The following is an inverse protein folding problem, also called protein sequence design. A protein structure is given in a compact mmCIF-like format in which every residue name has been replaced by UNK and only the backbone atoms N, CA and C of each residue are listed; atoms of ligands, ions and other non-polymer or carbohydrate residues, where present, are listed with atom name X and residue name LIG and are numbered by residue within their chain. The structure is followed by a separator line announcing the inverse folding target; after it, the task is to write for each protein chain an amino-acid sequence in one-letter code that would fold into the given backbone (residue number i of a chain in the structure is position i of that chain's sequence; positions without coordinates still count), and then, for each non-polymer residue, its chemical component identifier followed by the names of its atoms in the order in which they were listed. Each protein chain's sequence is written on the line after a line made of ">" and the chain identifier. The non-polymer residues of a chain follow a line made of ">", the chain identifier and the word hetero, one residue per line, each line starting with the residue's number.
data_IF_835013473846
#
_entry.id   IF_835013473846
#
_cell.length_a   1.000
_cell.length_b   1.000
_cell.length_c   1.000
_cell.angle_alpha   90.00
_cell.angle_beta   90.00
_cell.angle_gamma   90.00
#
_symmetry.space_group_name_H-M   'P 1'
#
loop_
_entity.id
_entity.type
_entity.pdbx_description
1 polymer ?
#
# COMPACT_ATOMS: atom_id res chain seq x y z
N UNK A 1 17.78 -10.00 2.78
CA UNK A 1 16.76 -10.74 3.20
C UNK A 1 15.61 -10.18 2.01
N UNK A 2 15.33 -11.57 1.44
CA UNK A 2 14.06 -11.25 0.55
C UNK A 2 12.77 -10.94 1.76
N UNK A 3 12.03 -10.34 0.84
CA UNK A 3 10.03 -9.63 1.42
C UNK A 3 10.65 -9.53 3.48
N UNK A 4 11.60 -8.97 3.79
CA UNK A 4 11.92 -7.99 5.08
C UNK A 4 10.80 -7.94 5.69
N UNK A 5 10.57 -8.18 7.18
CA UNK A 5 9.20 -7.22 8.00
C UNK A 5 10.13 -6.15 8.21
N UNK A 6 9.04 -5.25 8.99
CA UNK A 6 9.01 -4.08 9.28
C UNK A 6 10.59 -4.17 10.62
N UNK A 7 11.54 -2.96 10.83
CA UNK A 7 12.62 -3.19 11.34
C UNK A 7 11.57 -2.22 12.68
N UNK A 8 12.37 -2.40 14.03
CA UNK A 8 11.40 -1.51 15.15
C UNK A 8 11.57 0.20 15.21
N UNK A 9 12.57 0.58 14.33
CA UNK A 9 12.86 1.79 13.67
C UNK A 9 11.17 2.47 12.84
N UNK A 10 10.82 1.43 11.81
CA UNK A 10 9.41 1.59 11.06
C UNK A 10 8.27 1.20 11.91
N UNK A 11 8.65 0.57 12.91
CA UNK A 11 7.48 0.34 13.60
C UNK A 11 6.99 1.48 14.58
N UNK A 12 7.95 2.50 14.83
CA UNK A 12 8.18 3.15 16.16
C UNK A 12 7.42 3.96 14.98
N UNK A 13 8.17 4.43 13.69
CA UNK A 13 7.44 5.45 12.69
C UNK A 13 5.92 5.25 12.61
N UNK A 14 5.77 4.09 12.20
CA UNK A 14 4.25 3.69 12.17
C UNK A 14 3.22 4.14 13.48
N UNK A 15 3.60 3.98 14.84
CA UNK A 15 3.24 4.13 15.90
C UNK A 15 2.67 5.65 16.05
N UNK A 16 3.86 6.51 15.91
CA UNK A 16 4.09 7.69 15.75
C UNK A 16 2.33 8.43 14.33
N UNK A 17 2.94 7.80 13.58
CA UNK A 17 1.59 8.20 12.88
C UNK A 17 0.51 8.13 12.84
N UNK A 18 0.31 6.44 13.80
CA UNK A 18 -1.42 6.32 14.21
C UNK A 18 -1.95 7.57 14.92
N UNK A 19 -0.76 8.16 16.14
CA UNK A 19 -0.56 8.98 17.05
C UNK A 19 -1.00 10.05 16.19
N UNK A 20 -1.16 10.64 15.69
CA UNK A 20 -0.92 12.03 14.92
C UNK A 20 -1.62 12.23 13.55
N UNK A 21 -1.87 11.25 12.62
CA UNK A 21 -2.29 11.82 11.80
C UNK A 21 -4.17 11.46 12.12
N UNK A 22 -4.39 13.11 11.17
CA UNK A 22 -5.77 13.87 11.68
C UNK A 22 -7.32 13.47 11.38
N UNK A 23 -6.85 12.40 10.41
CA UNK A 23 -8.25 12.42 9.29
C UNK A 23 -8.23 10.64 9.25
N UNK A 24 -8.08 9.73 9.83
CA UNK A 24 -8.20 8.17 10.25
C UNK A 24 -9.68 7.76 10.45
N UNK A 25 -10.36 8.78 10.78
CA UNK A 25 -12.00 8.76 10.73
C UNK A 25 -12.55 8.66 9.60
N UNK A 26 -11.96 9.42 8.59
CA UNK A 26 -12.44 10.00 6.92
C UNK A 26 -11.86 8.72 6.15
N UNK A 27 -10.80 8.01 6.66
CA UNK A 27 -10.22 6.57 5.71
C UNK A 27 -11.53 5.33 5.37
N UNK A 28 -11.68 5.75 4.37
CA UNK A 28 -12.59 4.46 3.58
C UNK A 28 -12.21 3.01 3.49
N UNK A 29 -10.89 3.37 2.89
CA UNK A 29 -10.41 2.17 2.40
C UNK A 29 -8.78 2.18 2.52
N UNK A 30 -8.16 0.97 3.07
CA UNK A 30 -6.80 0.89 3.17
C UNK A 30 -5.81 -0.37 1.67
N UNK A 31 -5.30 0.61 0.79
CA UNK A 31 -4.75 -0.76 0.42
C UNK A 31 -3.02 -0.76 0.77
N UNK A 32 -2.50 -1.44 0.38
CA UNK A 32 -1.28 -1.87 0.31
C UNK A 32 -0.28 -2.96 -0.85
N UNK A 33 1.35 -2.64 -0.99
CA UNK A 33 1.49 -3.55 -1.77
C UNK A 33 1.71 -5.00 -1.06
N UNK A 34 1.86 -6.22 -1.91
CA UNK A 34 2.03 -7.60 -0.91
C UNK A 34 3.36 -7.27 -0.75
N UNK A 35 3.87 -6.74 0.10
CA UNK A 35 5.03 -6.64 0.69
C UNK A 35 5.03 -6.98 2.14
N UNK A 36 5.76 -7.88 2.62
CA UNK A 36 5.02 -7.95 4.35
C UNK A 36 5.31 -6.68 4.65
N UNK A 37 6.32 -5.94 4.61
CA UNK A 37 6.79 -4.41 5.54
C UNK A 37 5.41 -3.79 5.32
N UNK A 38 5.09 -3.32 3.98
CA UNK A 38 3.95 -2.46 3.31
C UNK A 38 2.89 -2.79 4.24
N UNK A 39 2.42 -4.21 4.16
CA UNK A 39 1.46 -5.03 4.66
C UNK A 39 1.17 -4.47 6.34
N UNK A 40 2.40 -4.69 7.19
CA UNK A 40 2.24 -4.59 8.43
C UNK A 40 2.60 -3.14 8.84
N UNK A 41 3.03 -1.96 7.52
CA UNK A 41 2.78 -0.65 7.67
C UNK A 41 1.45 0.01 7.81
N UNK A 42 0.58 -0.70 6.69
CA UNK A 42 -0.99 -0.01 6.97
C UNK A 42 -1.35 -0.38 8.44
N UNK A 43 -1.23 -2.15 8.90
CA UNK A 43 -1.68 -2.17 10.12
C UNK A 43 -1.30 -2.02 10.93
N UNK A 44 0.03 -0.99 10.98
CA UNK A 44 0.14 -1.08 12.24
C UNK A 44 0.12 0.92 12.76
N UNK A 45 0.04 1.61 11.01
CA UNK A 45 -0.41 2.64 11.18
C UNK A 45 -1.76 3.32 11.16
N UNK A 46 -2.85 2.32 10.72
CA UNK A 46 -4.24 2.18 11.01
C UNK A 46 -5.11 1.37 12.04
N UNK A 47 -4.67 1.10 13.19
CA UNK A 47 -4.99 0.04 13.82
C UNK A 47 -6.74 0.11 14.37
N UNK A 48 -6.97 1.39 14.38
CA UNK A 48 -8.55 1.96 14.54
C UNK A 48 -9.38 1.29 13.73
N UNK A 49 -8.76 1.15 12.27
CA UNK A 49 -9.65 0.98 10.94
C UNK A 49 -9.88 -0.50 10.74
N UNK A 50 -9.29 -1.17 11.36
CA UNK A 50 -8.77 -2.89 10.87
C UNK A 50 -9.44 -3.40 12.12
N UNK A 51 -9.71 -3.04 13.21
CA UNK A 51 -10.02 -3.74 14.24
C UNK A 51 -11.97 -3.10 14.11
N UNK A 52 -12.30 -3.66 15.22
CA UNK A 52 -13.77 -3.42 15.45
C UNK A 52 -13.88 -2.24 16.18
N UNK A 53 -14.98 -1.32 15.89
CA UNK A 53 -16.04 -1.66 15.22
C UNK A 53 -15.98 -1.41 13.07
N UNK A 54 -14.83 -0.97 13.11
CA UNK A 54 -14.61 -0.41 11.30
C UNK A 54 -14.33 -1.82 10.75
N UNK A 55 -13.26 -2.71 11.49
CA UNK A 55 -13.29 -3.95 10.46
C UNK A 55 -12.39 -3.53 9.38
N UNK A 56 -12.24 -2.90 8.70
CA UNK A 56 -11.77 -2.50 7.53
C UNK A 56 -10.55 -3.46 6.65
N UNK A 57 -10.68 -4.49 5.73
CA UNK A 57 -9.55 -5.03 4.82
C UNK A 57 -8.85 -4.26 4.11
N UNK A 58 -7.06 -4.55 4.35
CA UNK A 58 -6.28 -4.39 3.64
C UNK A 58 -6.53 -4.80 2.34
N UNK A 59 -6.60 -4.47 1.29
CA UNK A 59 -6.93 -5.10 -0.03
C UNK A 59 -5.02 -4.69 -0.40
N UNK A 60 -4.42 -5.90 -0.96
CA UNK A 60 -3.35 -5.86 -1.27
C UNK A 60 -3.11 -5.69 -3.06
N UNK A 61 -2.68 -5.10 -3.65
CA UNK A 61 -2.58 -4.97 -5.14
C UNK A 61 -1.27 -4.94 -5.50
N UNK A 62 -0.96 -5.92 -6.60
CA UNK A 62 0.59 -6.34 -6.66
C UNK A 62 1.12 -4.90 -7.66
N UNK A 63 0.51 -4.25 -8.35
CA UNK A 63 0.76 -3.35 -9.16
C UNK A 63 1.31 -2.12 -8.54
N UNK A 64 1.01 -2.41 -7.01
CA UNK A 64 2.08 -1.08 -6.32
C UNK A 64 3.52 -1.34 -6.01
N UNK A 65 3.79 -2.44 -5.75
CA UNK A 65 4.93 -3.24 -5.34
C UNK A 65 6.32 -1.99 -6.07
N UNK A 66 7.46 -2.24 -5.60
CA UNK A 66 8.78 -1.60 -5.87
C UNK A 66 9.25 -2.23 -7.52
N UNK A 67 9.28 -0.96 -7.34
CA UNK A 67 10.30 -1.47 -9.16
C UNK A 67 11.40 -2.09 -9.10
N UNK A 68 12.52 -2.42 -8.25
CA UNK A 68 13.39 -2.94 -8.32
C UNK A 68 13.67 -4.62 -7.91
N UNK A 69 14.40 -5.07 -8.59
CA UNK A 69 14.35 -6.31 -8.79
C UNK A 69 15.87 -6.80 -7.37
N UNK A 70 15.94 -6.22 -6.58
CA UNK A 70 16.61 -6.59 -4.92
C UNK A 70 15.78 -7.11 -4.16
N UNK A 71 16.67 -8.52 -3.79
CA UNK A 71 16.20 -9.56 -3.24
C UNK A 71 14.77 -8.87 -2.04
N UNK A 72 15.10 -7.70 -1.24
CA UNK A 72 14.10 -6.83 -0.01
C UNK A 72 12.97 -6.82 -1.05
N UNK A 73 12.94 -6.58 -2.39
CA UNK A 73 11.92 -5.84 -2.94
C UNK A 73 11.20 -6.77 -3.67
N UNK A 74 11.92 -8.07 -3.86
CA UNK A 74 10.75 -9.13 -4.24
C UNK A 74 10.02 -9.94 -3.00
N UNK A 75 8.77 -9.89 -3.27
CA UNK A 75 7.63 -10.32 -2.22
C UNK A 75 7.99 -11.66 -2.14
N UNK A 76 7.09 -12.20 -1.19
CA UNK A 76 6.33 -13.33 -1.11
C UNK A 76 5.60 -14.26 -1.78
N UNK A 77 5.64 -15.92 -1.93
CA UNK A 77 4.63 -16.19 -2.70
C UNK A 77 3.01 -16.07 -1.96
N UNK A 78 2.09 -15.95 -2.79
CA UNK A 78 0.75 -16.09 -1.93
C UNK A 78 0.44 -17.24 -0.61
N UNK A 79 0.75 -18.72 -0.49
CA UNK A 79 0.79 -18.86 0.14
C UNK A 79 1.53 -18.98 1.56
N UNK A 80 2.66 -17.96 1.53
CA UNK A 80 3.52 -17.54 2.65
C UNK A 80 2.87 -16.67 3.00
N UNK A 81 2.49 -15.51 2.38
CA UNK A 81 1.54 -14.43 2.83
C UNK A 81 0.34 -15.01 3.82
N UNK A 82 -0.25 -16.15 3.32
CA UNK A 82 -1.14 -16.20 4.01
C UNK A 82 -0.80 -17.30 5.57
N UNK A 83 -0.03 -17.63 5.39
CA UNK A 83 0.45 -18.29 6.88
C UNK A 83 1.22 -17.00 7.62
N UNK A 84 0.71 -15.75 7.30
CA UNK A 84 1.40 -14.84 8.59
C UNK A 84 -0.05 -14.29 9.32
N UNK A 85 0.70 -13.76 10.62
CA UNK A 85 -0.86 -13.35 11.56
C UNK A 85 -1.30 -12.09 10.73
N UNK A 86 -2.34 -11.93 10.23
CA UNK A 86 -2.66 -11.07 9.65
C UNK A 86 -3.84 -11.13 10.39
N UNK A 87 -4.83 -11.91 11.09
CA UNK A 87 -5.67 -12.09 11.98
C UNK A 87 -6.85 -12.09 11.37
N UNK A 88 -7.09 -12.32 9.72
CA UNK A 88 -7.81 -12.26 8.67
C UNK A 88 -8.32 -10.85 7.92
N UNK A 89 -6.92 -9.54 8.49
CA UNK A 89 -7.64 -8.17 8.26
C UNK A 89 -7.23 -7.86 6.86
N UNK A 90 -5.96 -8.89 6.12
CA UNK A 90 -5.34 -8.50 4.89
C UNK A 90 -6.18 -9.36 3.55
N UNK A 91 -6.78 -8.76 2.30
CA UNK A 91 -7.73 -9.20 1.31
C UNK A 91 -6.32 -9.59 0.37
N UNK A 92 -5.65 -10.55 0.26
CA UNK A 92 -5.05 -11.90 -0.65
C UNK A 92 -5.24 -11.31 -1.98
N UNK A 93 -6.91 -11.56 -2.27
CA UNK A 93 -7.32 -12.49 -3.44
C UNK A 93 -6.84 -11.94 -5.01
N UNK A 94 -6.03 -10.77 -5.00
CA UNK A 94 -5.49 -10.14 -6.04
C UNK A 94 -4.05 -11.05 -6.12
N UNK A 95 -3.48 -11.39 -5.27
CA UNK A 95 -2.40 -11.90 -5.56
C UNK A 95 -1.73 -13.07 -5.77
N UNK A 96 -1.80 -13.19 -7.04
CA UNK A 96 -1.31 -14.74 -7.75
C UNK A 96 -0.38 -15.24 -7.70
N UNK A 97 -0.08 -16.62 -7.98
CA UNK A 97 0.52 -16.66 -8.08
C UNK A 97 1.98 -16.38 -9.32
N UNK A 98 3.03 -16.30 -8.81
CA UNK A 98 3.94 -15.23 -9.78
C UNK A 98 3.80 -14.25 -9.53
N UNK A 99 3.23 -13.47 -9.01
CA UNK A 99 3.46 -11.77 -8.39
C UNK A 99 4.70 -11.59 -7.99
N UNK A 100 5.59 -11.82 -7.26
CA UNK A 100 6.86 -11.90 -7.20
C UNK A 100 7.79 -12.42 -8.51
N UNK A 101 7.50 -12.46 -9.57
CA UNK A 101 8.81 -13.08 -9.98
C UNK A 101 9.35 -11.51 -11.13
N UNK A 102 10.20 -11.29 -10.59
CA UNK A 102 11.17 -10.03 -11.20
C UNK A 102 12.15 -10.02 -12.57
N UNK A 103 11.65 -11.16 -12.95
CA UNK A 103 12.22 -11.67 -15.06
C UNK A 103 11.49 -11.09 -15.59
N UNK A 104 12.69 -10.91 -16.59
CA UNK A 104 12.43 -10.01 -17.72
C UNK A 104 11.52 -10.09 -18.24
N UNK A 105 10.76 -11.21 -18.91
CA UNK A 105 9.55 -11.94 -19.40
C UNK A 105 8.24 -11.53 -18.50
N UNK A 106 8.64 -11.27 -17.21
CA UNK A 106 7.06 -11.14 -16.29
C UNK A 106 6.60 -9.69 -16.25
N UNK A 107 5.68 -9.42 -16.17
CA UNK A 107 4.89 -8.27 -16.17
C UNK A 107 5.75 -7.53 -14.67
N UNK A 108 6.22 -8.17 -13.48
CA UNK A 108 6.89 -7.53 -12.50
C UNK A 108 7.77 -7.17 -12.38
N UNK A 109 8.52 -7.37 -13.63
CA UNK A 109 9.79 -6.60 -13.79
C UNK A 109 10.31 -5.60 -13.49
N UNK A 110 11.35 -5.23 -13.19
CA UNK A 110 11.83 -3.82 -12.86
C UNK A 110 11.92 -3.06 -14.16
N UNK A 111 12.02 -3.42 -15.15
CA UNK A 111 11.81 -2.78 -16.56
C UNK A 111 10.92 -1.52 -16.87
N UNK A 112 11.45 -0.11 -17.07
CA UNK A 112 10.02 0.78 -17.30
C UNK A 112 9.49 0.96 -17.86
N UNK A 113 9.25 0.03 -19.17
CA UNK A 113 8.01 -0.28 -19.48
C UNK A 113 7.10 -0.95 -18.88
N UNK A 114 7.56 -1.95 -18.01
CA UNK A 114 6.70 -2.95 -16.69
C UNK A 114 6.14 -2.26 -15.83
N UNK A 115 7.16 -1.15 -15.46
CA UNK A 115 6.72 -0.40 -14.20
C UNK A 115 5.25 0.97 -14.69
N UNK A 116 5.49 0.92 -15.51
CA UNK A 116 4.67 2.23 -16.38
C UNK A 116 2.40 1.19 -16.63
N UNK A 117 3.45 0.05 -16.89
CA UNK A 117 1.90 -0.66 -17.38
C UNK A 117 1.51 -1.01 -15.87
N UNK A 118 2.49 -0.98 -14.90
CA UNK A 118 1.64 -1.13 -13.39
C UNK A 118 1.21 -0.06 -13.02
N UNK A 119 2.11 0.96 -13.14
CA UNK A 119 1.43 2.44 -12.59
C UNK A 119 -0.11 2.67 -13.86
N UNK A 120 -0.25 2.32 -14.55
CA UNK A 120 -1.62 2.95 -15.31
C UNK A 120 -3.00 1.55 -14.45
N UNK A 121 -2.58 -0.16 -14.42
CA UNK A 121 -3.69 -0.59 -13.49
C UNK A 121 -3.75 -0.11 -12.16
N UNK A 122 -2.80 0.21 -11.60
CA UNK A 122 -2.93 0.62 -10.44
C UNK A 122 -3.64 2.16 -10.09
N UNK A 123 -3.57 2.91 -11.02
CA UNK A 123 -4.56 4.20 -10.73
C UNK A 123 -5.78 3.97 -11.18
N UNK A 124 -5.91 2.99 -12.32
CA UNK A 124 -7.41 2.55 -12.65
C UNK A 124 -7.93 1.79 -11.54
N UNK A 125 -7.72 1.07 -10.84
CA UNK A 125 -7.58 0.24 -9.51
C UNK A 125 -8.05 0.81 -8.89
N UNK A 126 -7.59 2.05 -8.49
CA UNK A 126 -7.59 2.91 -7.20
C UNK A 126 -9.24 4.07 -8.02
N UNK A 127 -9.03 4.37 -8.99
CA UNK A 127 -10.47 4.80 -9.30
C UNK A 127 -11.60 4.59 -9.39
N UNK A 128 -11.43 2.89 -9.95
CA UNK A 128 -12.42 2.22 -9.85
C UNK A 128 -13.06 1.96 -8.42
N UNK A 129 -11.84 1.85 -7.45
CA UNK A 129 -12.13 1.46 -5.84
C UNK A 129 -13.37 2.79 -5.28
N UNK A 130 -12.61 3.83 -5.05
CA UNK A 130 -13.35 5.43 -5.16
C UNK A 130 -14.52 5.37 -6.24
N UNK A 131 -14.93 5.25 -6.90
CA UNK A 131 -16.26 5.36 -7.71
C UNK A 131 -17.14 4.16 -7.29
N UNK A 132 -17.13 2.93 -7.07
CA UNK A 132 -17.97 1.89 -6.99
C UNK A 132 -18.24 2.34 -5.20
N UNK A 133 -17.53 2.49 -4.15
CA UNK A 133 -17.80 3.41 -2.83
C UNK A 133 -18.81 4.38 -3.11
N UNK A 134 -18.42 5.32 -4.03
CA UNK A 134 -19.31 7.03 -3.71
C UNK A 134 -20.60 6.63 -4.73
N UNK A 135 -20.62 5.54 -5.86
CA UNK A 135 -22.27 5.07 -6.16
C UNK A 135 -22.77 4.53 -5.35
N UNK A 136 -22.51 3.55 -4.50
CA UNK A 136 -22.97 2.92 -3.66
C UNK A 136 -23.55 3.37 -2.48
N UNK A 137 -22.48 4.59 -1.75
CA UNK A 137 -23.26 4.98 -0.95
C UNK A 137 -23.25 6.64 -0.65
N UNK A 138 -23.27 7.33 -1.77
CA UNK A 138 -23.01 8.96 -1.81
C UNK A 138 -22.22 9.54 -0.94
N UNK A 139 -21.24 8.72 -0.41
CA UNK A 139 -19.76 9.30 -0.14
C UNK A 139 -18.70 9.22 -0.53
N UNK A 140 -18.03 10.57 -0.51
CA UNK A 140 -16.60 10.66 -0.93
C UNK A 140 -15.54 9.62 -0.55
N UNK A 141 -14.95 8.70 -1.43
CA UNK A 141 -14.13 7.75 -1.02
C UNK A 141 -12.35 8.29 -1.02
N UNK A 142 -12.12 8.19 0.59
CA UNK A 142 -10.25 8.07 1.36
C UNK A 142 -10.08 6.95 1.40
N UNK A 143 -8.79 6.88 0.32
CA UNK A 143 -8.29 5.57 0.12
C UNK A 143 -6.63 6.22 0.34
N UNK A 144 -7.06 5.12 1.99
CA UNK A 144 -4.77 5.43 2.47
C UNK A 144 -3.73 4.20 1.73
N UNK A 145 -3.30 4.69 0.61
CA UNK A 145 -2.26 3.88 0.00
C UNK A 145 -0.75 3.03 0.93
N UNK A 146 -0.33 2.13 1.32
CA UNK A 146 1.06 1.97 1.63
C UNK A 146 1.84 1.52 0.64
N UNK A 147 2.76 2.17 -0.01
CA UNK A 147 3.69 1.36 -1.25
C UNK A 147 5.18 2.05 -1.11
N UNK A 148 6.32 0.72 -1.09
CA UNK A 148 7.32 0.99 -0.84
C UNK A 148 8.19 2.32 -2.07
N UNK A 149 8.46 3.27 -1.71
CA UNK A 149 9.13 4.48 -2.58
C UNK A 149 10.68 3.78 -2.56
N UNK A 150 11.11 4.19 -3.86
CA UNK A 150 12.77 4.07 -4.09
C UNK A 150 13.63 5.05 -3.22
N UNK A 151 14.37 4.91 -2.44
CA UNK A 151 15.26 5.34 -1.83
C UNK A 151 15.84 6.34 -2.39
N UNK A 152 16.10 7.67 -2.71
CA UNK A 152 16.60 8.75 -3.75
C UNK A 152 15.64 8.65 -5.30
N UNK A 153 14.32 8.47 -4.91
CA UNK A 153 13.76 8.86 -6.33
C UNK A 153 13.68 10.25 -6.32
N UNK A 154 14.55 10.80 -7.20
CA UNK A 154 13.80 12.35 -7.72
C UNK A 154 13.08 12.61 -8.60
N UNK A 155 11.88 11.45 -8.52
CA UNK A 155 10.92 11.82 -9.66
C UNK A 155 10.19 12.53 -8.54
N UNK A 156 10.07 14.07 -8.86
CA UNK A 156 9.10 15.36 -8.07
C UNK A 156 7.96 14.59 -8.48
N UNK A 157 7.64 15.08 -6.87
CA UNK A 157 5.80 14.24 -6.68
C UNK A 157 5.43 15.27 -7.73
N UNK A 158 3.81 15.05 -8.07
CA UNK A 158 3.17 15.95 -8.64
C UNK A 158 2.48 17.10 -8.07
N UNK A 159 2.64 18.11 -8.66
CA UNK A 159 1.51 19.35 -7.52
C UNK A 159 0.60 18.78 -6.78
N UNK A 160 -0.10 17.53 -7.28
CA UNK A 160 -1.34 17.64 -7.00
C UNK A 160 -1.01 16.54 -5.65
N UNK A 161 0.01 15.41 -5.66
CA UNK A 161 0.71 14.92 -4.62
C UNK A 161 1.50 15.75 -3.81
N UNK A 162 1.79 16.35 -3.84
CA UNK A 162 2.60 18.06 -2.95
C UNK A 162 1.11 18.11 -2.44
N UNK A 163 0.42 18.61 -2.99
CA UNK A 163 -0.76 19.54 -2.17
C UNK A 163 -1.11 18.43 -1.60
N UNK A 164 -1.81 17.10 -1.76
CA UNK A 164 -2.54 16.13 -1.22
C UNK A 164 -1.35 15.62 0.41
N UNK A 165 -0.24 15.70 0.38
CA UNK A 165 0.91 15.67 1.25
C UNK A 165 0.73 17.04 2.33
N UNK A 166 0.46 17.95 1.66
CA UNK A 166 0.35 19.63 2.64
C UNK A 166 -0.89 19.29 3.18
N UNK A 167 -1.62 19.16 2.57
CA UNK A 167 -3.27 18.79 3.43
C UNK A 167 -3.58 17.74 4.61
N UNK A 168 -1.88 16.56 3.95
CA UNK A 168 -2.46 16.00 5.61
C UNK A 168 -1.21 16.63 6.72
N UNK A 169 -0.07 17.56 6.11
CA UNK A 169 0.73 17.64 6.98
C UNK A 169 0.67 19.02 7.96
N UNK A 170 -0.67 19.29 7.47
CA UNK A 170 -1.01 20.82 8.37
C UNK A 170 -1.01 20.64 9.51
N UNK A 171 0.35 21.20 10.04
CA UNK A 171 0.72 21.61 11.21
C UNK A 171 2.57 21.66 11.33
N UNK A 172 2.79 23.01 10.55
CA UNK A 172 4.07 23.71 11.15
C UNK A 172 3.34 24.91 11.59
N UNK A 173 3.43 25.70 12.85
CA UNK A 173 4.75 26.31 13.00
C UNK A 173 5.77 26.33 13.50
#
# INVERSE_FOLDING_TARGET
>A
MPDPLLTKHGESQCAALAASFPHTERITHLVASPLRRTILTALLSFPSLVEPPKSLKIVTVPELQETSDAPCDTGSAPEALEQEQWAGKVDLSRVKEGWNDKSASSPWSPAPQKVEARAVVSRRFLQELGQEYEERTGQEAHIAVSSKRRAGSKIPLTADEERELASIGGLKN
#
